data_IF_137276093545
#
_entry.id   IF_137276093545
#
_cell.length_a   1.000
_cell.length_b   1.000
_cell.length_c   1.000
_cell.angle_alpha   90.00
_cell.angle_beta   90.00
_cell.angle_gamma   90.00
#
_symmetry.space_group_name_H-M   'P 1'
#
loop_
_entity.id
_entity.type
_entity.pdbx_description
1 polymer ?
#
# COMPACT_ATOMS: atom_id res chain seq x y z
N UNK A 1 14.64 -16.65 2.42
CA UNK A 1 13.28 -15.66 2.58
C UNK A 1 12.96 -14.62 1.20
N UNK A 2 11.82 -14.77 1.37
CA UNK A 2 11.51 -13.57 0.06
C UNK A 2 11.15 -12.43 0.85
N UNK A 3 11.65 -11.27 -0.04
CA UNK A 3 11.56 -9.56 0.65
C UNK A 3 9.89 -9.66 1.29
N UNK A 4 9.31 -10.07 1.13
CA UNK A 4 8.08 -9.94 1.08
C UNK A 4 7.47 -10.76 3.18
N UNK A 5 8.55 -11.53 3.71
CA UNK A 5 8.24 -11.94 4.99
C UNK A 5 9.57 -10.81 5.99
N UNK A 6 10.17 -10.03 5.76
CA UNK A 6 11.06 -9.07 6.36
C UNK A 6 10.48 -7.44 6.64
N UNK A 7 9.84 -7.78 5.58
CA UNK A 7 8.60 -6.49 5.81
C UNK A 7 6.85 -6.66 5.91
N UNK A 8 6.51 -6.58 7.27
CA UNK A 8 4.98 -7.49 7.22
C UNK A 8 4.15 -6.30 6.73
N UNK A 9 3.50 -6.46 5.14
CA UNK A 9 2.66 -5.45 4.92
C UNK A 9 1.96 -6.03 4.52
N UNK A 10 0.08 -5.50 5.14
CA UNK A 10 -0.97 -6.18 5.23
C UNK A 10 -2.15 -5.47 4.49
N UNK A 11 -3.43 -6.42 4.50
CA UNK A 11 -4.31 -5.14 4.26
C UNK A 11 -4.69 -3.85 4.96
N UNK A 12 -4.36 -3.87 6.36
CA UNK A 12 -4.36 -2.85 7.43
C UNK A 12 -3.39 -1.46 6.18
N UNK A 13 -2.09 -2.09 6.51
CA UNK A 13 -1.62 -0.66 5.34
C UNK A 13 -1.89 -0.10 3.96
N UNK A 14 -2.75 -1.23 3.51
CA UNK A 14 -3.67 -0.81 2.06
C UNK A 14 -4.35 0.17 2.73
N UNK A 15 -5.57 -0.29 4.18
CA UNK A 15 -6.33 0.77 4.05
C UNK A 15 -6.40 1.83 4.82
N UNK A 16 -4.90 2.36 5.83
CA UNK A 16 -4.66 3.19 6.30
C UNK A 16 -4.06 4.29 5.19
N UNK A 17 -3.57 3.69 3.70
CA UNK A 17 -3.57 4.51 3.01
C UNK A 17 -4.46 5.29 2.53
N UNK A 18 -5.34 4.68 2.20
CA UNK A 18 -6.94 4.84 1.72
C UNK A 18 -7.55 5.76 2.81
N UNK A 19 -7.82 5.35 3.66
CA UNK A 19 -7.89 6.73 4.92
C UNK A 19 -7.37 7.90 4.99
N UNK A 20 -6.10 7.90 4.54
CA UNK A 20 -5.27 9.10 4.85
C UNK A 20 -5.62 9.63 3.23
N UNK A 21 -5.67 9.08 1.92
CA UNK A 21 -6.10 9.83 1.00
C UNK A 21 -7.47 9.73 0.71
N UNK A 22 -8.56 9.88 1.57
CA UNK A 22 -9.89 8.94 1.59
C UNK A 22 -10.71 10.19 0.28
N UNK A 23 -10.71 11.48 0.30
CA UNK A 23 -10.69 12.31 -0.77
C UNK A 23 -10.09 12.71 -1.92
N UNK A 24 -8.99 11.61 -2.23
CA UNK A 24 -8.76 11.54 -3.52
C UNK A 24 -9.05 10.06 -3.58
N UNK A 25 -9.99 9.05 -3.32
CA UNK A 25 -10.47 7.97 -4.11
C UNK A 25 -11.02 8.33 -5.16
N UNK A 26 -10.80 7.66 -6.29
CA UNK A 26 -11.46 7.83 -7.33
C UNK A 26 -12.61 6.58 -7.70
N UNK A 27 -12.00 5.58 -7.78
CA UNK A 27 -12.79 4.30 -7.66
C UNK A 27 -12.74 3.47 -6.60
N UNK A 28 -13.77 3.82 -5.13
CA UNK A 28 -14.27 2.01 -4.37
C UNK A 28 -14.60 1.62 -4.99
N UNK A 29 -14.77 0.67 -5.89
CA UNK A 29 -15.82 0.10 -6.55
C UNK A 29 -16.98 -0.09 -5.41
N UNK A 30 -17.79 0.68 -4.76
CA UNK A 30 -18.77 0.57 -4.12
C UNK A 30 -18.49 -0.16 -2.42
N UNK A 31 -16.88 -0.32 -2.63
CA UNK A 31 -16.43 -1.04 -0.82
C UNK A 31 -16.18 -0.18 -0.39
N UNK A 32 -16.48 -0.32 1.21
CA UNK A 32 -15.89 0.52 2.05
C UNK A 32 -14.11 0.21 1.99
N UNK A 33 -13.35 0.94 2.71
CA UNK A 33 -12.14 0.70 2.98
C UNK A 33 -11.11 -0.25 3.35
N UNK A 34 -11.87 -0.50 4.44
CA UNK A 34 -11.28 -2.43 4.70
C UNK A 34 -11.70 -3.34 3.73
N UNK A 35 -12.89 -3.43 3.77
CA UNK A 35 -13.14 -4.28 2.00
C UNK A 35 -12.38 -4.22 1.09
N UNK A 36 -12.36 -2.96 0.67
CA UNK A 36 -11.20 -2.27 -0.55
C UNK A 36 -9.76 -2.55 -0.35
N UNK A 37 -9.23 -2.38 0.94
CA UNK A 37 -7.98 -2.72 1.44
C UNK A 37 -7.67 -4.42 1.17
N UNK A 38 -8.29 -5.23 1.45
CA UNK A 38 -8.41 -6.53 1.86
C UNK A 38 -8.06 -7.23 -0.06
N UNK A 39 -9.51 -6.77 -0.29
CA UNK A 39 -9.62 -6.90 -1.99
C UNK A 39 -7.91 -6.91 -2.85
N UNK A 40 -7.90 -5.24 -2.34
CA UNK A 40 -6.80 -4.92 -3.33
C UNK A 40 -5.24 -5.48 -2.50
N UNK A 41 -5.22 -5.97 -1.74
CA UNK A 41 -4.28 -6.99 -1.24
C UNK A 41 -4.08 -8.24 -1.16
N UNK A 42 -5.43 -9.10 -1.73
CA UNK A 42 -5.46 -10.40 -2.33
C UNK A 42 -5.42 -9.90 -4.00
N UNK A 43 -5.92 -9.01 -4.58
CA UNK A 43 -5.43 -8.88 -6.10
C UNK A 43 -3.77 -8.72 -6.37
N UNK A 44 -3.33 -8.02 -5.32
CA UNK A 44 -1.70 -7.34 -5.42
C UNK A 44 -0.72 -9.08 -5.62
N UNK A 45 0.23 -8.79 -6.73
CA UNK A 45 0.97 -10.01 -6.76
C UNK A 45 2.32 -9.99 -5.74
N UNK A 46 2.87 -10.80 -5.79
CA UNK A 46 4.55 -10.38 -5.31
C UNK A 46 4.77 -9.44 -5.55
N UNK A 47 4.66 -8.83 -7.02
CA UNK A 47 5.24 -7.42 -7.39
C UNK A 47 5.19 -6.61 -7.02
N UNK A 48 3.80 -6.02 -6.48
CA UNK A 48 3.24 -5.06 -6.07
C UNK A 48 3.90 -5.06 -3.99
N UNK A 49 4.15 -6.60 -3.62
CA UNK A 49 4.25 -6.44 -1.94
C UNK A 49 5.64 -6.23 -2.27
N UNK A 50 6.86 -6.88 -3.38
CA UNK A 50 8.44 -6.94 -3.35
C UNK A 50 8.73 -5.25 -3.95
N UNK A 51 7.75 -4.41 -4.23
CA UNK A 51 8.34 -3.20 -4.85
C UNK A 51 7.90 -2.21 -3.23
N UNK A 52 6.80 -2.46 -2.65
CA UNK A 52 6.75 -1.85 -1.27
C UNK A 52 7.61 -1.99 -0.34
N UNK A 53 8.28 -3.93 -0.36
CA UNK A 53 9.22 -3.90 0.88
C UNK A 53 10.35 -3.42 0.64
N UNK A 54 10.52 -2.93 -0.74
CA UNK A 54 11.67 -2.63 -1.34
C UNK A 54 12.20 -1.01 -1.04
N UNK A 55 10.85 -0.55 -1.46
CA UNK A 55 10.78 1.30 -0.83
C UNK A 55 10.86 1.23 0.27
N UNK A 56 10.28 0.23 1.75
CA UNK A 56 10.29 0.80 2.75
C UNK A 56 11.78 0.43 3.31
N UNK A 57 12.71 -0.40 2.77
CA UNK A 57 13.83 -0.73 2.98
C UNK A 57 15.22 0.59 2.46
N UNK A 58 14.81 0.96 1.28
CA UNK A 58 15.53 2.54 1.52
C UNK A 58 15.23 3.54 1.73
N UNK A 59 13.46 3.31 2.54
CA UNK A 59 13.26 5.00 3.44
C UNK A 59 14.01 5.58 4.42
N UNK A 60 14.71 4.20 5.03
CA UNK A 60 16.02 4.37 5.88
C UNK A 60 16.10 3.24 6.24
N UNK A 61 16.51 3.54 7.77
CA UNK A 61 17.29 2.49 9.02
C UNK A 61 15.89 2.26 10.19
N UNK A 62 15.16 3.77 10.38
CA UNK A 62 14.29 3.62 11.38
C UNK A 62 12.87 3.33 10.97
N UNK A 63 12.24 2.91 12.37
CA UNK A 63 11.00 1.84 11.51
C UNK A 63 10.02 3.27 11.06
N UNK A 64 10.06 4.57 11.39
CA UNK A 64 9.05 5.27 11.10
C UNK A 64 9.32 5.89 9.63
N UNK A 65 10.78 5.58 9.44
CA UNK A 65 11.58 6.40 7.68
C UNK A 65 10.76 5.26 6.97
N UNK A 66 10.96 3.98 7.30
CA UNK A 66 10.20 2.74 6.51
C UNK A 66 8.54 2.44 6.33
N UNK A 67 8.01 2.98 7.46
CA UNK A 67 6.75 2.94 6.96
C UNK A 67 6.20 3.97 6.39
N UNK A 68 6.67 5.30 6.35
CA UNK A 68 6.56 6.46 5.79
C UNK A 68 7.07 6.21 3.71
N UNK A 69 7.58 5.41 3.99
CA UNK A 69 8.31 4.99 2.38
C UNK A 69 7.41 3.67 2.01
N UNK A 70 7.02 3.14 2.68
CA UNK A 70 6.36 1.98 2.41
C UNK A 70 4.88 2.60 1.78
N UNK A 71 4.51 3.56 2.73
CA UNK A 71 2.67 4.18 2.38
C UNK A 71 3.20 5.14 1.18
N UNK A 72 4.15 5.79 0.84
CA UNK A 72 4.13 7.02 -0.03
C UNK A 72 4.31 5.49 -1.39
N UNK A 73 5.14 4.06 -1.54
CA UNK A 73 4.77 3.17 -2.47
C UNK A 73 3.52 2.83 -2.44
N UNK A 74 2.70 2.68 -1.69
CA UNK A 74 1.45 1.96 -2.18
C UNK A 74 0.75 3.12 -2.34
N UNK A 75 0.74 4.62 -1.94
CA UNK A 75 -0.50 5.70 -2.40
C UNK A 75 0.37 5.40 -4.25
N UNK A 76 1.57 5.23 -4.39
CA UNK A 76 1.97 5.32 -5.86
C UNK A 76 1.51 4.23 -6.32
N UNK A 77 1.25 2.85 -6.33
CA UNK A 77 0.55 1.99 -6.54
C UNK A 77 -0.89 1.86 -7.27
N UNK A 78 -1.40 2.68 -6.01
CA UNK A 78 -3.19 2.48 -5.76
C UNK A 78 -3.54 3.87 -7.28
N UNK A 79 -2.45 5.04 -7.14
CA UNK A 79 -2.96 6.42 -8.17
C UNK A 79 -2.65 5.09 -9.98
N UNK A 80 -1.33 4.36 -9.63
CA UNK A 80 -1.03 3.83 -11.07
C UNK A 80 -2.59 2.59 -11.17
N UNK A 81 -3.15 1.83 -10.80
CA UNK A 81 -4.20 0.97 -10.46
C UNK A 81 -5.47 1.90 -10.94
N UNK A 82 -5.00 3.47 -10.73
CA UNK A 82 -6.67 4.27 -10.81
C UNK A 82 -7.61 3.96 -9.48
N UNK A 83 -7.57 3.78 -8.68
CA UNK A 83 -8.15 3.48 -7.25
C UNK A 83 -8.00 5.03 -6.50
N UNK A 84 -6.67 5.47 -6.70
CA UNK A 84 -6.61 6.98 -6.31
C UNK A 84 -6.11 8.28 -7.47
N UNK A 85 -6.80 9.35 -7.26
CA UNK A 85 -6.28 10.19 -8.01
C UNK A 85 -4.90 10.96 -7.42
N UNK A 86 -4.23 11.61 -8.46
CA UNK A 86 -2.10 12.04 -8.03
C UNK A 86 -2.83 13.49 -7.30
#
# INVERSE_FOLDING_TARGET
>A
MTLTTAFGISEEDITNVLRENAVHVANSKGLSFAALGEHLYCDWTNVELARVAKAALNGGVELDQQTNAAYGEIRAILVEQGVLKH
#
